data_IF_868963525913
#
_entry.id   IF_868963525913
#
_cell.length_a   1.000
_cell.length_b   1.000
_cell.length_c   1.000
_cell.angle_alpha   90.00
_cell.angle_beta   90.00
_cell.angle_gamma   90.00
#
_symmetry.space_group_name_H-M   'P 1'
#
loop_
_entity.id
_entity.type
_entity.pdbx_description
1 polymer ?
2 non-polymer ?
3 water ?
#
# COMPACT_ATOMS: atom_id res chain seq x y z
N UNK A 4 3.84 -28.62 -11.80
CA UNK A 4 4.43 -29.03 -10.50
C UNK A 4 4.18 -27.97 -9.44
N UNK A 5 4.97 -27.98 -8.37
CA UNK A 5 4.91 -26.93 -7.32
C UNK A 5 6.34 -26.50 -6.96
N UNK A 6 6.47 -25.37 -6.28
CA UNK A 6 7.79 -24.84 -5.95
C UNK A 6 8.40 -25.70 -4.82
N UNK A 7 9.52 -26.40 -5.12
CA UNK A 7 10.22 -27.23 -4.12
C UNK A 7 10.73 -26.39 -2.96
N UNK A 8 10.96 -25.10 -3.22
CA UNK A 8 11.36 -24.17 -2.17
C UNK A 8 10.25 -23.80 -1.23
N UNK A 9 9.01 -24.01 -1.66
CA UNK A 9 7.86 -23.73 -0.80
C UNK A 9 7.29 -22.35 -1.03
N UNK A 10 6.41 -21.95 -0.13
CA UNK A 10 5.56 -20.76 -0.31
C UNK A 10 5.56 -19.84 0.89
N UNK A 11 5.16 -18.60 0.66
CA UNK A 11 4.82 -17.68 1.74
C UNK A 11 3.41 -17.20 1.49
N UNK A 12 2.59 -17.20 2.54
CA UNK A 12 1.26 -16.62 2.47
C UNK A 12 1.09 -15.74 3.70
N UNK A 13 0.44 -14.60 3.54
CA UNK A 13 0.29 -13.67 4.67
C UNK A 13 -0.97 -12.85 4.52
N UNK A 14 -1.39 -12.28 5.64
CA UNK A 14 -2.47 -11.31 5.68
C UNK A 14 -1.89 -9.89 5.73
N UNK A 15 -2.35 -8.99 4.83
CA UNK A 15 -2.01 -7.59 4.98
C UNK A 15 -2.97 -7.02 6.03
N UNK A 16 -2.71 -7.41 7.28
CA UNK A 16 -3.71 -7.30 8.33
C UNK A 16 -3.63 -6.01 9.14
N UNK A 17 -2.81 -5.08 8.66
CA UNK A 17 -2.70 -3.77 9.28
C UNK A 17 -3.11 -2.64 8.34
N UNK A 18 -4.13 -1.91 8.76
CA UNK A 18 -4.49 -0.65 8.12
C UNK A 18 -5.29 -0.81 6.82
N UNK A 19 -5.59 0.31 6.20
CA UNK A 19 -6.29 0.34 4.95
C UNK A 19 -5.39 0.18 3.73
N UNK A 20 -5.94 0.34 2.52
CA UNK A 20 -5.17 -0.01 1.30
C UNK A 20 -3.71 0.51 1.25
N UNK A 21 -3.51 1.78 1.58
CA UNK A 21 -2.17 2.35 1.60
C UNK A 21 -1.23 1.58 2.51
N UNK A 22 -1.68 1.23 3.71
CA UNK A 22 -0.84 0.43 4.66
C UNK A 22 -0.61 -0.96 4.08
N UNK A 23 -1.65 -1.58 3.53
CA UNK A 23 -1.51 -2.93 2.97
C UNK A 23 -0.46 -2.97 1.84
N UNK A 24 -0.49 -2.01 0.92
CA UNK A 24 0.43 -2.01 -0.22
C UNK A 24 1.82 -1.70 0.29
N UNK A 25 1.88 -0.77 1.25
CA UNK A 25 3.18 -0.38 1.86
C UNK A 25 3.90 -1.61 2.47
N UNK A 26 3.19 -2.45 3.22
CA UNK A 26 3.80 -3.69 3.73
C UNK A 26 4.04 -4.73 2.62
N UNK A 27 3.13 -4.80 1.67
CA UNK A 27 3.21 -5.75 0.56
C UNK A 27 4.50 -5.59 -0.25
N UNK A 28 4.91 -4.34 -0.47
CA UNK A 28 6.25 -4.09 -1.08
C UNK A 28 7.38 -4.83 -0.35
N UNK A 29 7.44 -4.69 0.98
CA UNK A 29 8.45 -5.38 1.82
C UNK A 29 8.35 -6.90 1.79
N UNK A 30 7.12 -7.43 1.77
CA UNK A 30 6.89 -8.88 1.67
C UNK A 30 7.43 -9.44 0.35
N UNK A 31 7.23 -8.69 -0.73
CA UNK A 31 7.71 -9.11 -2.04
C UNK A 31 9.22 -9.29 -1.98
N UNK A 32 9.90 -8.33 -1.38
CA UNK A 32 11.36 -8.38 -1.29
C UNK A 32 11.84 -9.52 -0.40
N UNK A 33 11.11 -9.74 0.71
CA UNK A 33 11.30 -10.85 1.65
C UNK A 33 11.17 -12.21 0.98
N UNK A 34 10.11 -12.40 0.20
CA UNK A 34 9.89 -13.66 -0.49
C UNK A 34 11.00 -13.94 -1.50
N UNK A 35 11.41 -12.90 -2.22
CA UNK A 35 12.47 -12.99 -3.19
C UNK A 35 13.79 -13.38 -2.52
N UNK A 36 14.07 -12.74 -1.37
CA UNK A 36 15.28 -13.04 -0.61
C UNK A 36 15.34 -14.47 -0.06
N UNK A 37 14.19 -15.02 0.36
CA UNK A 37 14.10 -16.42 0.79
C UNK A 37 13.98 -17.42 -0.35
N UNK A 38 13.80 -16.91 -1.58
CA UNK A 38 13.57 -17.72 -2.77
C UNK A 38 12.43 -18.71 -2.53
N UNK A 39 11.33 -18.18 -1.98
CA UNK A 39 10.04 -18.89 -1.94
C UNK A 39 9.00 -18.13 -2.80
N UNK A 40 8.05 -18.85 -3.39
CA UNK A 40 6.97 -18.24 -4.17
C UNK A 40 6.01 -17.51 -3.24
N UNK A 41 5.64 -16.27 -3.56
CA UNK A 41 4.63 -15.56 -2.75
C UNK A 41 3.19 -15.82 -3.22
N UNK A 42 2.33 -16.25 -2.31
CA UNK A 42 0.90 -16.26 -2.59
C UNK A 42 0.42 -14.81 -2.52
N UNK A 43 -0.19 -14.34 -3.60
CA UNK A 43 -0.56 -12.92 -3.68
C UNK A 43 -1.69 -12.70 -2.69
N UNK A 44 -1.60 -11.62 -1.89
CA UNK A 44 -2.60 -11.43 -0.85
C UNK A 44 -3.97 -11.00 -1.38
N UNK A 45 -5.03 -11.30 -0.63
CA UNK A 45 -6.28 -10.55 -0.83
C UNK A 45 -6.12 -9.26 -0.09
N UNK A 46 -6.50 -8.17 -0.73
CA UNK A 46 -6.49 -6.89 -0.07
C UNK A 46 -7.80 -6.78 0.67
N UNK A 47 -7.89 -5.81 1.56
CA UNK A 47 -8.98 -5.76 2.52
C UNK A 47 -9.65 -4.39 2.46
N UNK A 48 -10.99 -4.38 2.43
CA UNK A 48 -11.77 -3.15 2.40
C UNK A 48 -12.64 -3.09 3.64
N UNK A 49 -12.67 -1.93 4.29
CA UNK A 49 -13.39 -1.82 5.55
C UNK A 49 -14.70 -1.03 5.46
N UNK A 50 -14.94 -0.39 4.32
CA UNK A 50 -16.10 0.50 4.20
C UNK A 50 -17.31 -0.23 3.66
N UNK A 51 -17.68 -1.28 4.38
CA UNK A 51 -18.87 -2.09 4.11
C UNK A 51 -19.35 -2.55 5.48
N UNK A 52 -20.55 -3.17 5.54
CA UNK A 52 -21.09 -3.66 6.82
C UNK A 52 -20.21 -4.74 7.47
N UNK A 53 -19.42 -5.42 6.63
CA UNK A 53 -18.40 -6.36 7.08
C UNK A 53 -17.14 -6.13 6.26
N UNK A 54 -16.06 -6.72 6.71
CA UNK A 54 -14.78 -6.67 6.04
C UNK A 54 -14.88 -7.42 4.71
N UNK A 55 -14.22 -6.91 3.69
CA UNK A 55 -14.32 -7.47 2.35
C UNK A 55 -12.92 -7.77 1.80
N UNK A 56 -12.71 -8.99 1.34
CA UNK A 56 -11.42 -9.41 0.81
C UNK A 56 -11.47 -9.29 -0.71
N UNK A 57 -10.44 -8.65 -1.28
CA UNK A 57 -10.40 -8.31 -2.72
C UNK A 57 -9.26 -9.08 -3.39
N UNK A 58 -9.53 -9.84 -4.47
CA UNK A 58 -8.38 -10.59 -5.06
C UNK A 58 -7.31 -9.65 -5.62
N UNK A 59 -6.05 -10.02 -5.44
CA UNK A 59 -4.92 -9.23 -5.96
C UNK A 59 -5.17 -8.80 -7.41
N UNK A 60 -5.52 -9.78 -8.25
CA UNK A 60 -5.69 -9.62 -9.70
C UNK A 60 -6.85 -8.71 -10.13
N UNK A 61 -7.82 -8.49 -9.24
CA UNK A 61 -8.88 -7.50 -9.49
C UNK A 61 -8.25 -6.11 -9.60
N UNK A 62 -7.16 -5.92 -8.86
CA UNK A 62 -6.53 -4.59 -8.77
C UNK A 62 -5.26 -4.45 -9.56
N UNK A 63 -4.44 -5.49 -9.57
CA UNK A 63 -3.12 -5.39 -10.16
C UNK A 63 -2.87 -6.54 -11.14
N UNK A 64 -1.90 -6.37 -12.04
CA UNK A 64 -1.59 -7.38 -13.04
C UNK A 64 -0.58 -8.39 -12.51
N UNK A 65 -0.95 -9.66 -12.54
CA UNK A 65 -0.10 -10.77 -12.07
C UNK A 65 1.17 -10.84 -12.92
N UNK A 66 1.01 -10.75 -14.24
CA UNK A 66 2.16 -10.75 -15.16
C UNK A 66 3.29 -9.77 -14.79
N UNK A 67 2.92 -8.56 -14.42
CA UNK A 67 3.90 -7.51 -14.07
C UNK A 67 4.65 -7.77 -12.75
N UNK A 68 3.93 -8.14 -11.69
CA UNK A 68 4.54 -8.45 -10.40
C UNK A 68 5.41 -9.72 -10.48
N UNK A 69 5.03 -10.65 -11.36
CA UNK A 69 5.79 -11.88 -11.58
C UNK A 69 7.19 -11.54 -12.08
N UNK A 70 7.33 -10.39 -12.68
CA UNK A 70 8.62 -10.00 -13.24
C UNK A 70 9.61 -9.73 -12.13
N UNK A 71 9.09 -9.40 -10.96
CA UNK A 71 9.96 -9.12 -9.83
C UNK A 71 10.40 -10.37 -9.06
N UNK A 72 9.47 -11.30 -8.84
CA UNK A 72 9.72 -12.53 -8.06
C UNK A 72 8.57 -13.48 -8.34
N UNK A 73 8.76 -14.77 -8.04
CA UNK A 73 7.73 -15.80 -8.28
C UNK A 73 6.52 -15.62 -7.39
N UNK A 74 5.36 -15.66 -8.01
CA UNK A 74 4.09 -15.45 -7.33
C UNK A 74 3.09 -16.49 -7.84
N UNK A 75 2.01 -16.69 -7.07
CA UNK A 75 0.83 -17.42 -7.50
C UNK A 75 -0.39 -16.71 -6.95
N UNK A 76 -1.51 -16.74 -7.68
CA UNK A 76 -2.74 -16.15 -7.16
C UNK A 76 -3.22 -16.88 -5.90
N UNK A 77 -4.04 -16.21 -5.11
CA UNK A 77 -4.75 -16.85 -4.01
C UNK A 77 -5.64 -17.99 -4.51
N UNK A 78 -6.31 -17.79 -5.66
CA UNK A 78 -7.14 -18.86 -6.22
C UNK A 78 -6.31 -20.12 -6.54
N UNK A 79 -5.22 -19.96 -7.30
CA UNK A 79 -4.36 -21.10 -7.61
C UNK A 79 -3.81 -21.76 -6.35
N UNK A 80 -3.41 -20.94 -5.37
CA UNK A 80 -2.87 -21.51 -4.13
C UNK A 80 -3.92 -22.35 -3.40
N UNK A 81 -5.11 -21.80 -3.17
CA UNK A 81 -6.12 -22.49 -2.38
C UNK A 81 -6.76 -23.67 -3.12
N UNK A 82 -6.89 -23.56 -4.44
CA UNK A 82 -7.59 -24.57 -5.20
C UNK A 82 -6.67 -25.67 -5.71
N UNK A 83 -5.40 -25.33 -5.98
CA UNK A 83 -4.49 -26.26 -6.62
C UNK A 83 -3.25 -26.70 -5.84
N UNK A 84 -2.75 -25.85 -4.94
CA UNK A 84 -1.48 -26.10 -4.26
C UNK A 84 -1.70 -26.58 -2.81
N UNK A 85 -2.44 -25.78 -2.05
CA UNK A 85 -2.79 -26.05 -0.65
C UNK A 85 -3.22 -27.49 -0.28
N UNK A 86 -4.19 -28.08 -1.02
CA UNK A 86 -4.72 -29.38 -0.55
C UNK A 86 -3.68 -30.49 -0.33
N UNK A 87 -2.68 -30.58 -1.21
CA UNK A 87 -1.65 -31.62 -1.12
C UNK A 87 -0.35 -31.11 -0.48
N UNK A 88 0.00 -29.85 -0.75
CA UNK A 88 1.27 -29.31 -0.27
C UNK A 88 1.17 -28.88 1.18
N UNK A 89 -0.03 -28.52 1.64
CA UNK A 89 -0.21 -27.89 2.94
C UNK A 89 -1.55 -28.24 3.60
N UNK A 90 -1.75 -29.52 3.94
CA UNK A 90 -3.04 -29.94 4.50
C UNK A 90 -3.30 -29.34 5.90
N UNK A 91 -4.59 -29.28 6.34
CA UNK A 91 -5.01 -28.67 7.61
C UNK A 91 -4.09 -29.00 8.79
N UNK A 92 -3.55 -30.21 8.78
CA UNK A 92 -2.70 -30.75 9.83
C UNK A 92 -1.34 -30.05 10.00
N UNK A 93 -0.83 -29.44 8.94
CA UNK A 93 0.47 -28.76 9.06
C UNK A 93 0.42 -27.23 8.82
N UNK A 94 -0.78 -26.70 8.98
CA UNK A 94 -0.97 -25.26 8.93
C UNK A 94 -0.53 -24.64 10.25
N UNK A 95 0.76 -24.29 10.26
CA UNK A 95 1.38 -23.56 11.36
C UNK A 95 1.36 -22.08 11.08
N UNK A 96 1.07 -21.30 12.12
CA UNK A 96 1.14 -19.85 12.05
C UNK A 96 2.54 -19.40 12.43
N UNK A 97 3.04 -18.37 11.76
CA UNK A 97 4.37 -17.86 12.06
C UNK A 97 4.25 -16.48 12.64
N UNK A 98 5.01 -16.25 13.71
CA UNK A 98 5.07 -14.92 14.33
C UNK A 98 6.42 -14.69 15.02
N UNK A 99 6.64 -13.47 15.49
CA UNK A 99 7.91 -13.07 16.07
C UNK A 99 8.20 -13.84 17.36
N UNK A 100 7.21 -13.86 18.25
CA UNK A 100 7.36 -14.44 19.59
C UNK A 100 5.99 -14.85 20.14
N UNK A 101 5.95 -15.82 21.08
CA UNK A 101 4.66 -16.13 21.69
C UNK A 101 4.12 -14.87 22.36
N UNK A 102 2.80 -14.67 22.29
CA UNK A 102 2.21 -13.47 22.88
C UNK A 102 0.99 -13.76 23.73
N UNK A 103 0.72 -12.85 24.66
CA UNK A 103 -0.49 -12.86 25.46
C UNK A 103 -1.71 -12.67 24.54
N UNK A 104 -2.69 -13.57 24.68
CA UNK A 104 -3.93 -13.55 23.89
C UNK A 104 -4.74 -12.27 24.10
N UNK A 111 -3.35 -19.64 25.94
CA UNK A 111 -1.96 -20.06 25.90
C UNK A 111 -1.13 -19.12 25.01
N UNK A 112 0.08 -18.73 25.47
CA UNK A 112 0.95 -17.86 24.66
C UNK A 112 1.28 -18.47 23.29
N UNK A 113 0.92 -17.74 22.23
CA UNK A 113 1.19 -18.16 20.86
C UNK A 113 1.11 -16.97 19.92
N UNK A 114 0.75 -17.24 18.67
CA UNK A 114 0.61 -16.19 17.65
C UNK A 114 -0.78 -15.56 17.64
N UNK A 115 -1.80 -16.34 18.01
CA UNK A 115 -3.22 -15.92 17.94
C UNK A 115 -3.62 -15.22 16.62
N UNK A 116 -3.55 -15.99 15.54
CA UNK A 116 -3.58 -15.45 14.18
C UNK A 116 -4.95 -15.02 13.67
N UNK A 117 -6.00 -15.60 14.26
CA UNK A 117 -7.36 -15.34 13.84
C UNK A 117 -8.15 -14.55 14.90
N UNK A 118 -7.42 -14.06 15.90
CA UNK A 118 -8.01 -13.23 16.95
C UNK A 118 -8.28 -11.80 16.45
N UNK A 119 -9.52 -11.33 16.61
CA UNK A 119 -9.91 -10.01 16.12
C UNK A 119 -10.11 -9.91 14.60
N UNK A 120 -10.25 -8.67 14.13
CA UNK A 120 -10.56 -8.31 12.75
C UNK A 120 -9.44 -7.38 12.25
N UNK A 121 -8.94 -7.59 11.02
CA UNK A 121 -9.43 -8.49 9.96
C UNK A 121 -8.82 -9.90 10.00
N UNK A 122 -8.08 -10.18 11.08
CA UNK A 122 -7.31 -11.41 11.25
C UNK A 122 -8.17 -12.66 11.03
N UNK A 123 -9.25 -12.78 11.80
CA UNK A 123 -10.19 -13.89 11.61
C UNK A 123 -10.80 -13.97 10.21
N UNK A 124 -11.53 -12.92 9.78
CA UNK A 124 -12.24 -13.02 8.51
C UNK A 124 -11.35 -13.28 7.29
N UNK A 125 -10.08 -12.90 7.38
CA UNK A 125 -9.12 -13.04 6.28
C UNK A 125 -8.80 -14.51 6.05
N UNK A 126 -8.38 -15.19 7.11
CA UNK A 126 -8.09 -16.61 7.03
C UNK A 126 -9.34 -17.47 6.84
N UNK A 127 -10.46 -17.05 7.44
CA UNK A 127 -11.76 -17.73 7.25
C UNK A 127 -12.20 -17.72 5.79
N UNK A 128 -11.96 -16.59 5.12
CA UNK A 128 -12.27 -16.41 3.71
C UNK A 128 -11.65 -17.50 2.83
N UNK A 129 -10.40 -17.86 3.12
CA UNK A 129 -9.73 -18.97 2.46
C UNK A 129 -9.81 -20.28 3.29
N UNK A 130 -10.73 -20.34 4.25
CA UNK A 130 -11.00 -21.58 5.02
C UNK A 130 -9.73 -22.18 5.65
N UNK A 131 -8.94 -21.33 6.29
CA UNK A 131 -7.70 -21.75 6.92
C UNK A 131 -7.80 -21.53 8.43
N UNK A 132 -7.45 -22.58 9.19
CA UNK A 132 -7.27 -22.50 10.64
C UNK A 132 -5.87 -23.01 10.94
N UNK A 133 -5.27 -22.52 12.03
CA UNK A 133 -3.93 -22.98 12.40
C UNK A 133 -3.92 -23.98 13.57
N UNK A 134 -3.01 -24.95 13.52
CA UNK A 134 -2.94 -26.04 14.51
C UNK A 134 -1.68 -26.00 15.41
N UNK A 135 -0.78 -25.07 15.11
CA UNK A 135 0.48 -24.91 15.84
C UNK A 135 1.19 -23.61 15.46
N UNK A 136 2.23 -23.27 16.21
CA UNK A 136 2.90 -21.99 16.04
C UNK A 136 4.39 -22.17 15.82
N UNK A 137 4.95 -21.31 14.97
CA UNK A 137 6.39 -21.25 14.78
C UNK A 137 6.82 -19.81 15.01
N UNK A 138 8.03 -19.64 15.55
CA UNK A 138 8.52 -18.30 15.87
C UNK A 138 9.83 -18.00 15.17
N UNK A 139 10.04 -16.74 14.81
CA UNK A 139 11.25 -16.36 14.07
C UNK A 139 12.02 -15.20 14.71
N UNK A 140 11.55 -14.75 15.87
CA UNK A 140 12.18 -13.67 16.63
C UNK A 140 13.59 -13.97 17.06
N UNK A 141 13.90 -15.26 17.21
CA UNK A 141 15.23 -15.75 17.57
C UNK A 141 16.22 -15.82 16.39
N UNK A 142 15.76 -15.51 15.18
CA UNK A 142 16.64 -15.47 14.01
C UNK A 142 17.36 -14.11 13.95
N UNK A 143 18.72 -14.12 13.90
CA UNK A 143 19.53 -12.89 13.88
C UNK A 143 19.23 -12.01 12.68
N UNK A 144 18.50 -10.92 12.90
CA UNK A 144 18.20 -9.97 11.82
C UNK A 144 16.73 -9.82 11.48
N UNK A 145 15.90 -10.67 12.08
CA UNK A 145 14.45 -10.67 11.84
C UNK A 145 14.13 -11.02 10.40
N UNK A 146 13.15 -10.31 9.84
CA UNK A 146 12.79 -10.47 8.42
C UNK A 146 13.47 -9.46 7.47
N UNK A 147 14.56 -8.85 7.94
CA UNK A 147 15.31 -7.86 7.16
C UNK A 147 16.50 -8.53 6.44
N UNK A 148 16.19 -9.22 5.35
CA UNK A 148 17.13 -10.16 4.72
C UNK A 148 18.23 -9.59 3.82
N UNK A 149 18.14 -8.31 3.46
CA UNK A 149 19.23 -7.65 2.72
C UNK A 149 19.83 -6.47 3.50
N UNK A 150 21.10 -6.62 3.87
CA UNK A 150 21.73 -5.91 4.99
C UNK A 150 21.08 -6.38 6.30
N UNK A 151 21.90 -6.97 7.18
CA UNK A 151 21.43 -7.79 8.31
C UNK A 151 20.89 -9.12 7.75
N UNK A 152 21.56 -9.57 6.67
CA UNK A 152 21.12 -10.71 5.85
C UNK A 152 21.18 -12.07 6.53
N UNK A 153 20.01 -12.67 6.73
CA UNK A 153 19.89 -13.96 7.42
C UNK A 153 19.06 -15.00 6.65
N UNK A 154 19.18 -15.00 5.32
CA UNK A 154 18.48 -15.96 4.48
C UNK A 154 18.92 -17.43 4.73
N UNK A 155 20.20 -17.61 5.08
CA UNK A 155 20.73 -18.93 5.42
C UNK A 155 20.04 -19.44 6.69
N UNK A 156 19.87 -18.53 7.65
CA UNK A 156 19.31 -18.86 8.97
C UNK A 156 17.85 -19.29 8.88
N UNK A 157 17.11 -18.64 7.98
CA UNK A 157 15.72 -19.00 7.68
C UNK A 157 15.61 -20.35 7.00
N UNK A 158 16.51 -20.61 6.05
CA UNK A 158 16.50 -21.88 5.31
C UNK A 158 16.87 -23.03 6.23
N UNK A 159 17.79 -22.75 7.13
CA UNK A 159 18.27 -23.70 8.13
C UNK A 159 17.17 -23.99 9.16
N UNK A 160 16.51 -22.94 9.66
CA UNK A 160 15.45 -23.13 10.65
C UNK A 160 14.15 -23.67 10.06
N UNK A 161 13.78 -23.20 8.87
CA UNK A 161 12.56 -23.68 8.19
C UNK A 161 12.85 -24.29 6.81
N UNK A 162 13.42 -25.52 6.77
CA UNK A 162 13.63 -26.23 5.52
C UNK A 162 12.31 -26.42 4.77
N UNK A 163 12.37 -26.36 3.46
CA UNK A 163 11.16 -26.40 2.64
C UNK A 163 10.37 -27.71 2.78
N UNK A 164 11.05 -28.83 2.98
CA UNK A 164 10.36 -30.12 3.14
C UNK A 164 9.48 -30.20 4.40
N UNK A 165 9.97 -29.72 5.54
CA UNK A 165 9.12 -29.67 6.75
C UNK A 165 8.18 -28.48 6.78
N UNK A 166 8.59 -27.39 6.12
CA UNK A 166 7.82 -26.14 6.10
C UNK A 166 7.61 -25.66 4.67
N UNK A 167 6.70 -26.33 3.94
CA UNK A 167 6.43 -25.93 2.57
C UNK A 167 5.72 -24.58 2.48
N UNK A 168 5.01 -24.20 3.55
CA UNK A 168 4.31 -22.92 3.54
C UNK A 168 4.59 -22.17 4.81
N UNK A 169 5.19 -20.99 4.66
CA UNK A 169 5.33 -20.05 5.76
C UNK A 169 4.11 -19.13 5.75
N UNK A 170 3.34 -19.14 6.84
CA UNK A 170 2.09 -18.39 6.91
C UNK A 170 2.16 -17.35 8.03
N UNK A 171 2.01 -16.07 7.66
CA UNK A 171 2.20 -14.99 8.61
C UNK A 171 0.87 -14.26 8.79
N UNK A 172 0.36 -14.15 10.01
CA UNK A 172 -0.86 -13.32 10.17
C UNK A 172 -0.58 -11.83 10.22
N UNK A 173 0.67 -11.43 10.45
CA UNK A 173 1.10 -10.05 10.20
C UNK A 173 2.13 -10.07 9.09
N UNK A 174 2.01 -9.12 8.16
CA UNK A 174 2.92 -9.05 7.01
C UNK A 174 4.35 -9.02 7.51
N UNK A 175 5.23 -9.90 6.97
CA UNK A 175 6.62 -9.90 7.38
C UNK A 175 7.40 -8.81 6.65
N UNK A 176 7.11 -7.57 7.01
CA UNK A 176 7.72 -6.41 6.40
C UNK A 176 7.58 -5.21 7.31
N UNK A 177 8.57 -4.30 7.29
CA UNK A 177 8.42 -3.10 8.11
C UNK A 177 7.21 -2.24 7.73
N UNK A 178 6.70 -1.52 8.72
CA UNK A 178 5.79 -0.44 8.47
C UNK A 178 6.18 0.72 9.38
N UNK A 179 6.30 1.93 8.79
CA UNK A 179 6.19 2.24 7.36
C UNK A 179 7.32 1.63 6.53
N UNK A 180 7.14 1.59 5.21
CA UNK A 180 8.15 0.99 4.34
C UNK A 180 9.48 1.75 4.37
N UNK A 181 10.54 0.99 4.14
CA UNK A 181 11.91 1.51 4.04
C UNK A 181 12.14 2.00 2.62
N UNK A 182 12.92 3.08 2.43
CA UNK A 182 13.22 3.60 1.09
C UNK A 182 13.64 2.57 0.05
N UNK A 183 14.29 1.51 0.52
CA UNK A 183 14.90 0.47 -0.31
C UNK A 183 13.88 -0.39 -1.06
N UNK A 184 12.66 -0.41 -0.57
CA UNK A 184 11.64 -1.23 -1.23
C UNK A 184 10.69 -0.40 -2.09
N UNK A 185 10.81 0.93 -2.04
CA UNK A 185 9.83 1.80 -2.73
C UNK A 185 9.79 1.56 -4.24
N UNK A 186 10.95 1.27 -4.85
CA UNK A 186 11.04 1.02 -6.29
C UNK A 186 10.27 -0.21 -6.75
N UNK A 187 10.00 -1.14 -5.83
CA UNK A 187 9.18 -2.31 -6.13
C UNK A 187 7.77 -1.91 -6.62
N UNK A 188 7.35 -0.68 -6.30
CA UNK A 188 6.09 -0.17 -6.87
C UNK A 188 6.05 -0.26 -8.41
N UNK A 189 7.21 -0.31 -9.07
CA UNK A 189 7.25 -0.50 -10.53
C UNK A 189 6.45 -1.74 -10.98
N UNK A 190 6.42 -2.76 -10.13
CA UNK A 190 5.87 -4.05 -10.51
C UNK A 190 4.41 -4.17 -10.16
N UNK A 191 3.84 -3.12 -9.59
CA UNK A 191 2.40 -3.08 -9.36
C UNK A 191 1.74 -2.19 -10.40
N UNK A 192 1.22 -2.83 -11.44
CA UNK A 192 0.55 -2.16 -12.56
C UNK A 192 -0.96 -2.39 -12.41
N UNK A 193 -1.78 -1.33 -12.49
CA UNK A 193 -3.25 -1.49 -12.33
C UNK A 193 -3.78 -2.48 -13.33
N UNK A 194 -4.81 -3.22 -12.94
CA UNK A 194 -5.43 -4.18 -13.85
C UNK A 194 -5.92 -3.43 -15.08
N UNK A 195 -6.06 -4.15 -16.19
CA UNK A 195 -6.61 -3.58 -17.42
C UNK A 195 -7.91 -2.84 -17.15
N UNK A 196 -8.77 -3.46 -16.36
CA UNK A 196 -10.08 -2.87 -16.08
C UNK A 196 -9.91 -1.47 -15.46
N UNK A 197 -9.07 -1.35 -14.43
CA UNK A 197 -8.85 -0.05 -13.76
C UNK A 197 -8.15 0.98 -14.68
N UNK A 198 -7.14 0.52 -15.40
CA UNK A 198 -6.42 1.39 -16.33
C UNK A 198 -7.41 2.00 -17.34
N UNK A 199 -8.30 1.18 -17.89
CA UNK A 199 -9.24 1.66 -18.88
C UNK A 199 -10.20 2.68 -18.25
N UNK A 200 -10.65 2.41 -17.02
CA UNK A 200 -11.56 3.35 -16.34
C UNK A 200 -10.87 4.70 -16.12
N UNK A 201 -9.59 4.65 -15.76
CA UNK A 201 -8.76 5.84 -15.58
C UNK A 201 -8.65 6.63 -16.88
N UNK A 202 -8.30 5.95 -17.98
CA UNK A 202 -8.17 6.60 -19.29
C UNK A 202 -9.47 7.22 -19.76
N UNK A 203 -10.58 6.52 -19.61
CA UNK A 203 -11.88 7.08 -20.00
C UNK A 203 -12.23 8.32 -19.22
N UNK A 204 -12.02 8.29 -17.90
CA UNK A 204 -12.36 9.45 -17.08
C UNK A 204 -11.51 10.66 -17.49
N UNK A 205 -10.23 10.42 -17.72
CA UNK A 205 -9.32 11.50 -18.13
C UNK A 205 -9.78 12.07 -19.49
N UNK A 206 -10.11 11.19 -20.44
CA UNK A 206 -10.44 11.64 -21.81
C UNK A 206 -11.70 12.47 -21.79
N UNK A 207 -12.71 11.97 -21.07
CA UNK A 207 -14.01 12.62 -20.98
C UNK A 207 -14.03 13.93 -20.19
N UNK A 208 -13.21 14.02 -19.14
CA UNK A 208 -13.33 15.08 -18.15
C UNK A 208 -12.15 16.01 -17.89
N UNK A 209 -10.94 15.58 -18.24
CA UNK A 209 -9.72 16.27 -17.80
C UNK A 209 -8.85 16.73 -18.97
N UNK A 210 -9.07 17.97 -19.36
CA UNK A 210 -8.26 18.57 -20.40
C UNK A 210 -6.84 18.61 -19.86
N UNK A 211 -5.91 18.26 -20.74
CA UNK A 211 -4.49 18.20 -20.41
C UNK A 211 -3.74 19.52 -20.70
N UNK A 212 -2.71 19.83 -19.91
CA UNK A 212 -2.19 19.09 -18.78
C UNK A 212 -3.09 19.22 -17.57
N UNK A 213 -3.25 18.13 -16.81
CA UNK A 213 -4.02 18.20 -15.56
C UNK A 213 -3.22 18.00 -14.26
N UNK A 214 -3.55 18.79 -13.24
CA UNK A 214 -3.04 18.59 -11.91
C UNK A 214 -4.01 17.66 -11.16
N UNK A 215 -3.49 16.59 -10.56
CA UNK A 215 -4.32 15.79 -9.64
C UNK A 215 -3.89 15.99 -8.21
N UNK A 216 -4.87 16.15 -7.33
CA UNK A 216 -4.61 16.37 -5.90
C UNK A 216 -5.28 15.28 -5.05
N UNK A 217 -4.59 14.89 -3.99
CA UNK A 217 -5.14 14.04 -2.97
C UNK A 217 -5.47 14.88 -1.72
N UNK A 218 -6.75 14.93 -1.38
CA UNK A 218 -7.20 15.71 -0.23
C UNK A 218 -7.65 14.73 0.83
N UNK A 219 -6.80 14.52 1.83
CA UNK A 219 -7.12 13.56 2.89
C UNK A 219 -7.60 14.43 4.06
N UNK A 220 -8.91 14.39 4.31
CA UNK A 220 -9.54 15.34 5.25
C UNK A 220 -10.69 14.84 6.18
N UNK A 221 -10.94 13.52 6.27
CA UNK A 221 -11.98 13.05 7.22
C UNK A 221 -11.55 13.22 8.68
N UNK A 222 -12.49 13.04 9.61
CA UNK A 222 -12.25 13.42 11.01
C UNK A 222 -11.14 12.64 11.71
N UNK A 223 -11.05 11.34 11.44
CA UNK A 223 -9.96 10.52 12.01
C UNK A 223 -8.58 11.07 11.63
N UNK A 224 -8.49 11.61 10.40
CA UNK A 224 -7.25 12.20 9.93
C UNK A 224 -6.89 13.48 10.67
N UNK A 225 -7.84 14.38 10.85
CA UNK A 225 -7.56 15.64 11.55
C UNK A 225 -7.05 15.33 12.95
N UNK A 226 -7.63 14.30 13.55
CA UNK A 226 -7.22 13.79 14.86
C UNK A 226 -5.76 13.32 14.84
N UNK A 227 -5.40 12.49 13.86
CA UNK A 227 -4.03 11.98 13.75
C UNK A 227 -3.03 13.14 13.58
N UNK A 228 -3.33 14.09 12.71
CA UNK A 228 -2.47 15.25 12.52
C UNK A 228 -2.29 16.11 13.77
N UNK A 229 -3.38 16.38 14.48
CA UNK A 229 -3.28 17.25 15.64
C UNK A 229 -2.51 16.64 16.82
N UNK A 230 -2.23 15.34 16.73
CA UNK A 230 -1.39 14.66 17.73
C UNK A 230 0.11 14.59 17.39
N UNK A 231 0.52 15.20 16.28
CA UNK A 231 1.95 15.33 15.93
C UNK A 231 2.74 16.02 17.04
N UNK A 232 3.80 15.37 17.50
CA UNK A 232 4.73 15.94 18.48
C UNK A 232 5.93 16.48 17.72
N UNK A 233 5.95 17.80 17.53
CA UNK A 233 6.93 18.42 16.66
C UNK A 233 8.36 18.35 17.20
N UNK A 234 8.50 18.11 18.51
CA UNK A 234 9.85 18.05 19.10
C UNK A 234 10.51 16.66 19.01
N UNK A 235 9.73 15.58 18.96
CA UNK A 235 10.34 14.26 18.71
C UNK A 235 10.52 14.00 17.19
N UNK A 236 9.67 14.63 16.38
CA UNK A 236 9.79 14.63 14.91
C UNK A 236 10.06 13.24 14.30
N UNK A 237 9.33 12.24 14.81
CA UNK A 237 9.42 10.89 14.27
C UNK A 237 8.61 10.74 12.97
N UNK A 238 8.97 9.76 12.14
CA UNK A 238 8.11 9.40 11.03
C UNK A 238 6.65 9.17 11.46
N UNK A 239 5.72 9.60 10.63
CA UNK A 239 4.31 9.30 10.84
C UNK A 239 3.77 8.80 9.51
N UNK A 240 3.37 7.53 9.50
CA UNK A 240 2.93 6.86 8.28
C UNK A 240 3.94 7.14 7.16
N UNK A 241 3.53 7.80 6.07
CA UNK A 241 4.39 7.94 4.88
C UNK A 241 5.27 9.20 4.86
N UNK A 242 5.30 9.93 5.98
CA UNK A 242 5.94 11.25 6.03
C UNK A 242 7.38 11.32 5.46
N UNK A 243 8.11 10.22 5.53
CA UNK A 243 9.46 10.16 4.98
C UNK A 243 9.52 10.30 3.46
N UNK A 244 8.38 10.06 2.79
CA UNK A 244 8.32 10.29 1.34
C UNK A 244 8.62 11.74 0.94
N UNK A 245 8.33 12.70 1.83
CA UNK A 245 8.69 14.10 1.55
C UNK A 245 9.80 14.68 2.44
N UNK A 246 10.03 14.07 3.61
CA UNK A 246 11.00 14.61 4.58
C UNK A 246 12.28 13.78 4.73
N UNK A 247 12.36 12.70 3.95
CA UNK A 247 13.52 11.83 3.96
C UNK A 247 13.49 10.89 5.14
N UNK A 248 14.25 9.81 5.03
CA UNK A 248 14.44 8.84 6.12
C UNK A 248 14.72 9.57 7.44
N UNK A 249 14.02 9.16 8.50
CA UNK A 249 14.18 9.79 9.82
C UNK A 249 14.03 11.31 9.84
N UNK A 250 13.33 11.85 8.82
CA UNK A 250 13.05 13.29 8.69
C UNK A 250 14.31 14.17 8.60
N UNK A 251 15.33 13.66 7.92
CA UNK A 251 16.60 14.39 7.80
C UNK A 251 16.42 15.72 7.06
N UNK A 252 15.34 15.85 6.29
CA UNK A 252 15.11 17.05 5.48
C UNK A 252 14.42 18.17 6.24
N UNK A 253 13.67 17.84 7.31
CA UNK A 253 12.91 18.85 8.03
C UNK A 253 11.99 18.35 9.12
N UNK A 254 11.02 19.19 9.48
CA UNK A 254 10.07 18.87 10.55
C UNK A 254 8.67 18.63 9.97
N UNK A 255 8.05 17.52 10.32
CA UNK A 255 6.63 17.33 10.02
C UNK A 255 5.80 18.28 10.89
N UNK A 256 4.96 19.08 10.23
CA UNK A 256 4.06 20.02 10.89
C UNK A 256 2.61 19.66 10.60
N UNK A 257 1.70 20.31 11.33
CA UNK A 257 0.27 20.10 11.16
C UNK A 257 -0.21 20.64 9.81
N UNK A 258 0.41 21.72 9.34
CA UNK A 258 0.12 22.34 8.03
C UNK A 258 0.43 21.38 6.86
N UNK A 259 1.50 20.59 7.01
CA UNK A 259 1.81 19.54 6.03
C UNK A 259 0.82 18.38 6.14
N UNK A 260 0.55 17.93 7.37
CA UNK A 260 -0.31 16.77 7.59
C UNK A 260 -1.76 17.08 7.22
N UNK A 261 -2.21 18.27 7.61
CA UNK A 261 -3.61 18.65 7.48
C UNK A 261 -3.68 20.13 7.03
N UNK A 262 -3.38 20.40 5.75
CA UNK A 262 -3.44 21.78 5.24
C UNK A 262 -4.81 22.41 5.43
N UNK A 263 -4.86 23.70 5.74
CA UNK A 263 -6.14 24.41 5.82
C UNK A 263 -6.81 24.47 4.44
N UNK A 264 -8.10 24.75 4.40
CA UNK A 264 -8.79 24.94 3.11
C UNK A 264 -8.13 26.05 2.28
N UNK A 265 -7.83 27.17 2.94
CA UNK A 265 -7.16 28.30 2.29
C UNK A 265 -5.78 27.92 1.70
N UNK A 266 -5.03 27.09 2.41
CA UNK A 266 -3.71 26.63 1.94
C UNK A 266 -3.87 25.69 0.73
N UNK A 267 -4.86 24.78 0.79
CA UNK A 267 -5.12 23.87 -0.32
C UNK A 267 -5.39 24.67 -1.60
N UNK A 268 -6.28 25.67 -1.49
CA UNK A 268 -6.68 26.51 -2.64
C UNK A 268 -5.49 27.29 -3.21
N UNK A 269 -4.78 28.00 -2.34
CA UNK A 269 -3.58 28.75 -2.72
C UNK A 269 -2.60 27.88 -3.50
N UNK A 270 -2.35 26.68 -2.99
CA UNK A 270 -1.38 25.81 -3.60
C UNK A 270 -1.88 25.18 -4.89
N UNK A 271 -3.16 24.84 -4.97
CA UNK A 271 -3.74 24.35 -6.24
C UNK A 271 -3.60 25.41 -7.34
N UNK A 272 -3.99 26.64 -7.01
CA UNK A 272 -3.96 27.74 -7.96
C UNK A 272 -2.54 28.00 -8.43
N UNK A 273 -1.62 27.91 -7.49
CA UNK A 273 -0.22 28.10 -7.75
C UNK A 273 0.27 27.04 -8.73
N UNK A 274 -0.01 25.77 -8.44
CA UNK A 274 0.39 24.65 -9.36
C UNK A 274 -0.26 24.72 -10.72
N UNK A 275 -1.53 25.14 -10.77
CA UNK A 275 -2.23 25.27 -12.05
C UNK A 275 -1.52 26.31 -12.90
N UNK A 276 -1.06 27.38 -12.24
CA UNK A 276 -0.34 28.47 -12.90
C UNK A 276 1.01 28.01 -13.40
N UNK A 277 1.70 27.19 -12.62
CA UNK A 277 3.07 26.78 -12.98
C UNK A 277 3.11 25.86 -14.21
N UNK A 278 2.08 25.03 -14.37
CA UNK A 278 2.08 24.12 -15.53
C UNK A 278 1.09 24.52 -16.66
N UNK A 279 0.37 25.62 -16.50
CA UNK A 279 -0.67 26.00 -17.47
C UNK A 279 -1.71 24.90 -17.57
N UNK A 280 -2.20 24.44 -16.42
CA UNK A 280 -3.11 23.29 -16.38
C UNK A 280 -4.43 23.65 -17.02
N UNK A 281 -5.10 22.65 -17.60
CA UNK A 281 -6.40 22.88 -18.22
C UNK A 281 -7.54 22.20 -17.46
N UNK A 282 -7.21 21.53 -16.37
CA UNK A 282 -8.20 20.94 -15.47
C UNK A 282 -7.48 20.48 -14.21
N UNK A 283 -8.28 20.17 -13.19
CA UNK A 283 -7.82 19.60 -11.95
C UNK A 283 -8.68 18.37 -11.64
N UNK A 284 -8.01 17.33 -11.18
CA UNK A 284 -8.63 16.15 -10.63
C UNK A 284 -8.44 16.11 -9.11
N UNK A 285 -9.54 15.82 -8.40
CA UNK A 285 -9.55 15.70 -6.94
C UNK A 285 -9.95 14.30 -6.51
N UNK A 286 -9.08 13.71 -5.72
CA UNK A 286 -9.37 12.49 -5.01
C UNK A 286 -9.44 12.84 -3.52
N UNK A 287 -10.52 12.44 -2.87
CA UNK A 287 -10.70 12.75 -1.46
C UNK A 287 -11.37 11.59 -0.74
N UNK A 288 -11.01 11.43 0.53
CA UNK A 288 -11.72 10.51 1.44
C UNK A 288 -13.02 11.11 1.99
N UNK A 289 -13.22 12.42 1.83
CA UNK A 289 -14.43 13.06 2.36
C UNK A 289 -14.82 14.31 1.57
N UNK A 290 -14.11 15.42 1.80
CA UNK A 290 -14.49 16.70 1.17
C UNK A 290 -13.63 16.97 -0.06
N UNK A 291 -14.26 16.82 -1.22
CA UNK A 291 -13.54 17.06 -2.50
C UNK A 291 -13.36 18.54 -2.82
N UNK A 292 -14.06 19.40 -2.06
CA UNK A 292 -13.97 20.85 -2.19
C UNK A 292 -14.19 21.35 -3.63
N UNK A 293 -15.02 20.64 -4.38
CA UNK A 293 -15.23 20.98 -5.80
C UNK A 293 -15.74 22.42 -5.98
N UNK A 294 -16.73 22.84 -5.20
CA UNK A 294 -17.27 24.18 -5.39
C UNK A 294 -16.18 25.22 -5.05
N UNK A 295 -15.49 25.02 -3.93
CA UNK A 295 -14.47 25.97 -3.49
C UNK A 295 -13.31 26.05 -4.48
N UNK A 296 -12.84 24.89 -4.96
CA UNK A 296 -11.74 24.89 -5.93
C UNK A 296 -12.20 25.58 -7.21
N UNK A 297 -13.40 25.26 -7.71
CA UNK A 297 -13.93 25.93 -8.89
C UNK A 297 -14.01 27.46 -8.78
N UNK A 298 -14.36 27.97 -7.61
CA UNK A 298 -14.40 29.40 -7.42
C UNK A 298 -12.97 29.96 -7.55
N UNK A 299 -12.03 29.29 -6.90
CA UNK A 299 -10.61 29.69 -6.92
C UNK A 299 -10.02 29.57 -8.33
N UNK A 300 -10.54 28.62 -9.11
CA UNK A 300 -10.05 28.43 -10.48
C UNK A 300 -10.67 29.34 -11.55
N UNK A 301 -11.71 30.11 -11.19
CA UNK A 301 -12.39 30.96 -12.18
C UNK A 301 -11.52 31.89 -13.01
N UNK A 302 -10.49 32.53 -12.39
CA UNK A 302 -9.57 33.35 -13.19
C UNK A 302 -8.86 32.58 -14.32
N UNK A 303 -8.74 31.26 -14.19
CA UNK A 303 -8.08 30.41 -15.19
C UNK A 303 -9.08 29.76 -16.15
N UNK A 304 -10.37 29.95 -15.89
CA UNK A 304 -11.46 29.37 -16.68
C UNK A 304 -11.28 27.86 -16.87
N UNK A 305 -10.99 27.19 -15.77
CA UNK A 305 -10.90 25.73 -15.75
C UNK A 305 -11.67 25.24 -14.54
N UNK A 306 -11.95 23.93 -14.52
CA UNK A 306 -12.68 23.34 -13.40
C UNK A 306 -11.96 22.14 -12.77
N UNK A 307 -12.36 21.85 -11.53
CA UNK A 307 -11.94 20.65 -10.82
C UNK A 307 -13.03 19.58 -11.02
N UNK A 308 -12.60 18.33 -11.07
CA UNK A 308 -13.48 17.21 -11.34
C UNK A 308 -13.16 16.06 -10.40
N UNK A 309 -14.19 15.28 -10.09
CA UNK A 309 -14.04 14.09 -9.26
C UNK A 309 -14.89 12.96 -9.82
N UNK A 310 -14.59 11.73 -9.40
CA UNK A 310 -15.50 10.62 -9.65
C UNK A 310 -16.65 10.63 -8.65
N UNK A 311 -17.85 10.32 -9.13
CA UNK A 311 -18.99 10.12 -8.24
C UNK A 311 -19.60 8.74 -8.51
N UNK A 312 -19.50 7.81 -7.53
CA UNK A 312 -18.77 7.93 -6.26
C UNK A 312 -17.25 7.87 -6.46
N UNK A 313 -16.49 8.28 -5.46
CA UNK A 313 -15.03 8.25 -5.59
C UNK A 313 -14.52 6.82 -5.39
N UNK A 314 -14.06 6.19 -6.49
CA UNK A 314 -13.50 4.83 -6.45
C UNK A 314 -12.04 4.96 -6.14
N UNK A 315 -11.61 4.36 -5.04
CA UNK A 315 -10.24 4.66 -4.58
C UNK A 315 -9.19 4.13 -5.53
N UNK A 316 -9.48 3.02 -6.22
CA UNK A 316 -8.41 2.43 -7.04
C UNK A 316 -8.25 3.17 -8.36
N UNK A 317 -9.39 3.48 -9.00
CA UNK A 317 -9.38 4.33 -10.21
C UNK A 317 -8.82 5.72 -9.89
N UNK A 318 -9.15 6.26 -8.72
CA UNK A 318 -8.52 7.53 -8.30
C UNK A 318 -7.01 7.45 -8.24
N UNK A 319 -6.48 6.42 -7.58
CA UNK A 319 -5.02 6.21 -7.53
C UNK A 319 -4.46 6.16 -8.95
N UNK A 320 -5.12 5.38 -9.82
CA UNK A 320 -4.65 5.20 -11.19
C UNK A 320 -4.64 6.52 -11.97
N UNK A 321 -5.70 7.30 -11.82
CA UNK A 321 -5.81 8.63 -12.48
C UNK A 321 -4.67 9.57 -12.01
N UNK A 322 -4.39 9.58 -10.71
CA UNK A 322 -3.34 10.41 -10.16
C UNK A 322 -1.97 9.96 -10.66
N UNK A 323 -1.84 8.65 -10.90
CA UNK A 323 -0.57 8.14 -11.45
C UNK A 323 -0.32 8.66 -12.86
N UNK A 324 -1.41 8.97 -13.57
CA UNK A 324 -1.34 9.39 -14.99
C UNK A 324 -1.27 10.91 -15.18
N UNK A 325 -1.38 11.65 -14.08
CA UNK A 325 -1.52 13.11 -14.10
C UNK A 325 -0.28 13.78 -14.60
N UNK A 326 -0.47 14.97 -15.17
CA UNK A 326 0.71 15.73 -15.60
C UNK A 326 1.49 16.22 -14.39
N UNK A 327 0.76 16.59 -13.35
CA UNK A 327 1.36 16.87 -12.04
C UNK A 327 0.47 16.32 -10.94
N UNK A 328 1.10 15.72 -9.93
CA UNK A 328 0.41 15.21 -8.76
C UNK A 328 0.78 16.03 -7.54
N UNK A 329 -0.20 16.43 -6.75
CA UNK A 329 0.08 17.09 -5.47
C UNK A 329 -0.59 16.29 -4.36
N UNK A 330 0.24 15.61 -3.57
CA UNK A 330 -0.26 14.68 -2.57
C UNK A 330 -0.19 15.17 -1.14
N UNK A 331 -0.61 14.31 -0.25
CA UNK A 331 -0.47 14.53 1.17
C UNK A 331 0.73 13.75 1.66
N UNK A 332 1.72 14.44 2.18
CA UNK A 332 2.94 13.76 2.59
C UNK A 332 2.75 12.64 3.63
N UNK A 333 1.80 12.81 4.54
CA UNK A 333 1.63 11.80 5.59
C UNK A 333 0.90 10.53 5.14
N UNK A 334 0.09 10.65 4.10
CA UNK A 334 -0.77 9.57 3.65
C UNK A 334 0.01 8.52 2.89
N UNK A 335 -0.08 7.28 3.36
CA UNK A 335 0.39 6.09 2.58
C UNK A 335 -0.41 5.89 1.26
N UNK A 336 -1.58 6.51 1.18
CA UNK A 336 -2.38 6.47 -0.01
C UNK A 336 -1.72 7.34 -1.08
N UNK A 337 -1.36 8.57 -0.71
CA UNK A 337 -0.56 9.42 -1.58
C UNK A 337 0.75 8.73 -1.93
N UNK A 338 1.30 7.98 -0.97
CA UNK A 338 2.63 7.34 -1.15
C UNK A 338 2.56 6.35 -2.30
N UNK A 339 1.42 5.70 -2.47
CA UNK A 339 1.30 4.78 -3.62
C UNK A 339 1.54 5.55 -4.91
N UNK A 340 0.88 6.69 -5.05
CA UNK A 340 0.97 7.49 -6.27
C UNK A 340 2.38 7.98 -6.45
N UNK A 341 2.95 8.55 -5.38
CA UNK A 341 4.33 9.06 -5.44
C UNK A 341 5.29 7.99 -5.97
N UNK A 342 5.18 6.79 -5.42
CA UNK A 342 6.01 5.67 -5.88
C UNK A 342 5.80 5.24 -7.31
N UNK A 343 4.55 5.19 -7.76
CA UNK A 343 4.23 4.81 -9.12
C UNK A 343 4.77 5.89 -10.04
N UNK A 344 4.53 7.13 -9.66
CA UNK A 344 5.05 8.24 -10.48
C UNK A 344 6.54 8.23 -10.54
N UNK A 345 7.16 7.89 -9.42
CA UNK A 345 8.62 7.77 -9.41
C UNK A 345 9.14 6.59 -10.24
N UNK A 346 8.43 5.47 -10.25
CA UNK A 346 9.08 4.20 -10.64
C UNK A 346 8.43 3.42 -11.76
N UNK A 347 7.16 3.66 -12.07
CA UNK A 347 6.49 2.87 -13.12
C UNK A 347 7.16 3.00 -14.48
N UNK A 348 7.64 4.19 -14.79
CA UNK A 348 8.29 4.44 -16.06
C UNK A 348 9.79 4.49 -15.91
N UNK A 349 10.46 4.75 -17.03
CA UNK A 349 11.90 4.82 -17.05
C UNK A 349 12.39 6.07 -16.34
N UNK A 350 11.56 7.11 -16.32
CA UNK A 350 11.90 8.39 -15.71
C UNK A 350 10.75 8.80 -14.79
N UNK A 351 11.04 9.55 -13.70
CA UNK A 351 10.01 10.01 -12.78
C UNK A 351 9.07 11.02 -13.43
N UNK A 352 7.77 10.86 -13.21
CA UNK A 352 6.81 11.93 -13.43
C UNK A 352 6.76 12.80 -12.17
N UNK A 353 6.61 14.13 -12.34
CA UNK A 353 6.70 15.06 -11.20
C UNK A 353 5.56 15.02 -10.18
N UNK A 354 5.94 15.21 -8.92
CA UNK A 354 4.99 15.27 -7.83
C UNK A 354 5.42 16.37 -6.85
N UNK A 355 4.47 16.80 -6.04
CA UNK A 355 4.66 17.80 -5.02
C UNK A 355 3.75 17.43 -3.87
N UNK A 356 3.90 18.11 -2.74
CA UNK A 356 3.10 17.77 -1.57
C UNK A 356 2.61 19.06 -0.95
N UNK A 357 1.37 19.07 -0.47
CA UNK A 357 0.90 20.24 0.28
C UNK A 357 1.83 20.58 1.43
N UNK A 358 2.09 21.87 1.60
CA UNK A 358 2.89 22.35 2.74
C UNK A 358 4.39 22.17 2.57
N UNK A 359 4.78 21.62 1.42
CA UNK A 359 6.20 21.38 1.10
C UNK A 359 6.60 22.25 -0.08
X LIG B 1 -5.16 3.94 2.32
X LIG B 1 -4.75 4.19 3.75
X LIG B 1 -4.03 3.08 4.50
X LIG B 1 -3.88 5.55 3.67
X LIG B 1 -6.07 4.61 4.57
X LIG B 1 -3.52 6.61 4.84
X LIG B 1 -6.90 5.62 4.01
X LIG B 1 -8.14 4.98 3.41
X LIG B 1 -9.16 5.95 3.39
X LIG B 1 -7.95 4.58 1.95
X LIG B 1 -9.79 6.03 2.11
X LIG B 1 -7.47 3.24 1.80
X LIG B 1 -9.35 4.75 1.41
X LIG B 1 -10.18 3.66 1.83
X LIG B 1 -9.24 7.15 1.27
X LIG B 1 -8.19 7.95 1.50
X LIG B 1 -9.76 7.45 0.10
X LIG B 1 -8.05 8.80 0.46
X LIG B 1 -9.01 8.48 -0.44
X LIG B 1 -9.39 8.97 -1.68
X LIG B 1 -8.76 9.91 -2.20
X LIG B 1 -10.47 8.44 -2.31
X LIG B 1 -11.17 7.42 -1.78
X LIG B 1 -12.22 6.88 -2.43
X LIG B 1 -10.83 6.92 -0.58
X LIG B 1 -4.00 5.86 7.35
X LIG B 1 -4.45 4.46 7.75
X LIG B 1 -4.49 6.12 6.04
X LIG B 1 -4.58 6.79 8.28
X LIG B 1 -3.99 4.13 9.17
X LIG B 1 -4.10 3.44 6.80
X LIG B 1 -4.77 5.09 10.07
X LIG B 1 -4.27 2.75 9.48
X LIG B 1 -4.47 6.54 9.70
X LIG B 1 -6.18 4.85 9.90
X LIG B 1 -5.40 7.48 10.47
X LIG B 1 -2.07 6.37 5.21
X LIG B 1 -4.00 7.93 4.31
#
# INVERSE_FOLDING_TARGET
>A
EAEATDPNGYIVFCPCMGRFGNQVDQFLGVLAFAKALDRTLVLPNFIEFKHPETKMIPFEFLFQVGTVAKYTRVVTMQEFTKKIMPTVWPPEKRKAFCWTPRQAIYDKSAEPGCHSKEGNPFGPYWDQIDVSFVGDEYFGDIPGGFDLNQMGSRKKWLEKFPSEEYPVLAFSSAPAPFPSKGKVWSIQKYLRWSSRITEQAKKFISANLAKPFVAVHLRNDADWVRVCEHIDTTTNRPLFASEQCLGEGHHLGTLTKEICSPSKQQILEQIVEKVGSIGAKSVFVASDKDHMIDEINEALKPYEIEAHRQEPDDMYTSLAIMGRADLFVGNCVSTFSHIVKRERDHAGQSPRPSAFFGIRAV
>B hetero
1 GFB O1P P O3P O2P O5' P1 C5' C4' O4' C3' C1' O3' C2' O2' N9 C8 C4 N7 C5 C6 O6 N1 C2 N2 N3 C1 C2A O1 O5 C3 O2 C4A O3 C5A O4 C6A O1X O2X
#
